data_IF_493833942316
#
_entry.id   IF_493833942316
#
_cell.length_a   1.000
_cell.length_b   1.000
_cell.length_c   1.000
_cell.angle_alpha   90.00
_cell.angle_beta   90.00
_cell.angle_gamma   90.00
#
_symmetry.space_group_name_H-M   'P 1'
#
loop_
_entity.id
_entity.type
_entity.pdbx_description
1 polymer ?
#
# COMPACT_ATOMS: atom_id res chain seq x y z
N UNK A 1 50.86 -3.09 10.91
CA UNK A 1 49.86 -1.96 9.65
C UNK A 1 50.14 -2.62 8.00
N UNK A 2 49.86 -3.38 7.76
CA UNK A 2 50.95 -4.02 6.51
C UNK A 2 51.25 -2.84 5.58
N UNK A 3 52.41 -2.77 4.46
CA UNK A 3 52.62 -1.71 3.68
C UNK A 3 51.39 -2.01 2.27
N UNK A 4 50.51 -3.24 2.35
CA UNK A 4 49.04 -3.05 1.46
C UNK A 4 48.12 -2.30 1.99
N UNK A 5 48.07 -2.06 3.11
CA UNK A 5 47.00 -0.97 3.40
C UNK A 5 47.27 0.24 3.20
N UNK A 6 48.68 0.89 3.37
CA UNK A 6 48.86 2.19 3.25
C UNK A 6 48.77 2.57 1.74
N UNK A 7 49.44 1.56 0.73
CA UNK A 7 49.14 1.69 -0.53
C UNK A 7 47.63 1.55 -1.20
N UNK A 8 47.07 1.17 -0.58
CA UNK A 8 45.36 1.11 -1.06
C UNK A 8 44.39 2.15 0.06
N UNK A 9 44.81 2.74 0.22
CA UNK A 9 44.30 3.91 1.15
C UNK A 9 44.80 5.11 0.24
N UNK A 10 46.29 4.86 -0.31
CA UNK A 10 46.65 5.77 -1.04
C UNK A 10 46.17 5.73 -2.22
N UNK A 11 45.83 4.85 -3.20
CA UNK A 11 45.40 5.09 -4.13
C UNK A 11 43.85 5.40 -4.08
N UNK A 12 42.67 4.96 -3.07
CA UNK A 12 41.62 5.15 -2.51
C UNK A 12 41.82 6.82 -2.74
N UNK A 13 42.54 7.47 -1.76
CA UNK A 13 42.58 9.17 -1.84
C UNK A 13 42.82 9.79 -3.26
N UNK A 14 43.76 8.91 -3.89
CA UNK A 14 43.88 9.09 -5.53
C UNK A 14 42.75 9.45 -6.16
N UNK A 15 41.93 8.57 -6.26
CA UNK A 15 40.88 8.26 -6.87
C UNK A 15 39.99 9.54 -6.26
N UNK A 16 39.21 9.49 -5.20
CA UNK A 16 38.35 10.59 -4.55
C UNK A 16 38.77 11.88 -4.97
N UNK A 17 40.50 12.47 -5.01
CA UNK A 17 40.68 13.53 -4.98
C UNK A 17 40.98 13.65 -6.66
N UNK A 18 41.32 13.07 -7.51
CA UNK A 18 41.09 12.76 -8.95
C UNK A 18 39.35 13.29 -9.22
N UNK A 19 38.72 12.48 -8.67
CA UNK A 19 36.91 12.52 -9.29
C UNK A 19 36.72 14.36 -8.90
N UNK A 20 37.27 14.36 -7.38
CA UNK A 20 36.65 15.70 -6.93
C UNK A 20 37.21 17.08 -8.04
N UNK A 21 38.33 16.54 -8.40
CA UNK A 21 38.94 17.83 -8.91
C UNK A 21 38.77 17.82 -10.67
N UNK A 22 37.76 16.75 -11.06
CA UNK A 22 37.48 16.70 -12.31
C UNK A 22 35.51 16.96 -12.29
N UNK A 23 35.13 16.91 -11.37
CA UNK A 23 33.67 16.94 -10.55
C UNK A 23 33.96 18.37 -10.97
N UNK A 24 34.96 19.75 -10.32
CA UNK A 24 34.69 20.74 -10.65
C UNK A 24 35.62 21.30 -11.52
N UNK A 25 36.19 20.43 -12.33
CA UNK A 25 37.02 20.91 -13.44
C UNK A 25 36.74 20.92 -15.07
N UNK A 26 37.68 21.44 -16.06
CA UNK A 26 37.09 21.27 -17.08
C UNK A 26 36.31 20.00 -18.00
N UNK A 27 36.39 19.28 -17.47
CA UNK A 27 35.73 17.91 -18.23
C UNK A 27 34.38 17.57 -17.41
N UNK A 28 33.53 18.60 -16.39
CA UNK A 28 33.09 18.10 -16.06
C UNK A 28 31.51 17.61 -15.95
N UNK A 29 31.02 17.98 -17.73
CA UNK A 29 29.97 17.76 -17.97
C UNK A 29 29.85 16.30 -18.52
N UNK A 30 30.67 15.18 -18.55
CA UNK A 30 30.14 14.14 -18.51
C UNK A 30 30.09 13.10 -17.44
N UNK A 31 31.45 13.97 -16.44
CA UNK A 31 30.78 13.36 -15.00
C UNK A 31 29.32 13.44 -14.55
N UNK A 32 28.95 14.97 -14.88
CA UNK A 32 27.35 15.14 -14.84
C UNK A 32 26.56 14.78 -14.75
N UNK A 33 26.35 14.56 -16.29
CA UNK A 33 25.70 13.36 -17.58
C UNK A 33 25.47 12.09 -17.17
N UNK A 34 26.83 11.34 -16.33
CA UNK A 34 26.97 10.25 -15.39
C UNK A 34 26.44 10.09 -14.32
N UNK A 35 26.42 10.87 -13.58
CA UNK A 35 25.64 10.79 -12.01
C UNK A 35 24.56 11.51 -12.74
N UNK A 36 23.76 12.39 -13.53
CA UNK A 36 22.48 12.55 -13.83
C UNK A 36 21.64 11.31 -14.59
N UNK A 37 22.92 10.57 -14.95
CA UNK A 37 21.32 9.20 -15.58
C UNK A 37 21.32 7.79 -14.22
N UNK A 38 22.62 7.76 -13.71
CA UNK A 38 22.29 7.00 -12.36
C UNK A 38 21.18 7.86 -11.15
N UNK A 39 21.33 8.72 -11.37
CA UNK A 39 20.28 9.47 -10.13
C UNK A 39 18.81 9.22 -10.72
N UNK A 40 18.76 9.61 -12.26
CA UNK A 40 17.66 9.49 -12.80
C UNK A 40 16.94 7.76 -12.54
N UNK A 41 17.86 6.91 -12.78
CA UNK A 41 17.61 5.45 -12.80
C UNK A 41 16.98 5.42 -11.19
N UNK A 42 17.80 5.79 -9.86
CA UNK A 42 17.31 5.32 -8.57
C UNK A 42 16.08 6.10 -8.55
N UNK A 43 15.98 7.69 -8.86
CA UNK A 43 14.64 8.10 -8.74
C UNK A 43 14.04 7.18 -9.28
N UNK A 44 13.78 6.75 -10.26
CA UNK A 44 12.41 6.22 -10.98
C UNK A 44 11.50 4.83 -10.08
N UNK A 45 13.37 4.25 -10.14
CA UNK A 45 13.30 2.68 -9.01
C UNK A 45 12.33 3.62 -7.99
N UNK A 46 12.74 4.28 -6.96
CA UNK A 46 12.40 4.81 -5.77
C UNK A 46 10.68 5.24 -5.67
N UNK A 47 10.70 6.01 -7.01
CA UNK A 47 9.31 6.00 -7.10
C UNK A 47 8.13 5.00 -7.17
N UNK A 48 8.31 4.17 -8.59
CA UNK A 48 7.36 3.39 -8.75
C UNK A 48 7.81 2.40 -7.51
N UNK A 49 8.54 1.94 -7.20
CA UNK A 49 8.89 1.14 -5.40
C UNK A 49 7.83 1.77 -4.51
N UNK A 50 7.49 3.00 -4.41
CA UNK A 50 6.74 3.66 -3.60
C UNK A 50 5.34 3.86 -3.99
N UNK A 51 5.22 3.51 -5.17
CA UNK A 51 3.82 3.77 -5.84
C UNK A 51 3.14 2.15 -5.30
N UNK A 52 3.85 1.22 -5.70
CA UNK A 52 3.88 -0.22 -6.02
C UNK A 52 3.70 -0.53 -4.16
N UNK A 53 4.39 -0.11 -3.82
CA UNK A 53 4.47 -0.42 -1.82
C UNK A 53 3.23 0.01 -1.77
N UNK A 54 2.40 1.87 -1.93
CA UNK A 54 1.48 2.28 -1.21
C UNK A 54 0.10 1.36 -1.90
N UNK A 55 0.21 1.22 -3.50
CA UNK A 55 -0.85 0.34 -3.71
C UNK A 55 -1.27 -1.21 -3.05
N UNK A 56 -0.17 -1.83 -3.04
CA UNK A 56 0.32 -2.86 -1.92
C UNK A 56 -0.55 -2.71 -0.24
N UNK A 57 -0.24 -1.53 0.44
CA UNK A 57 -1.25 -1.38 1.66
C UNK A 57 -2.38 -1.05 1.41
N UNK A 58 -3.19 -0.73 0.20
CA UNK A 58 -4.35 -0.64 0.54
C UNK A 58 -5.31 -1.36 0.90
N UNK A 59 -5.07 -2.52 0.56
CA UNK A 59 -5.85 -3.87 -0.33
C UNK A 59 -6.87 -4.64 1.00
N UNK A 60 -6.34 -4.68 2.28
CA UNK A 60 -6.59 -5.34 3.19
C UNK A 60 -7.95 -4.92 4.20
N UNK A 61 -8.87 -5.17 3.75
CA UNK A 61 -10.20 -4.95 4.90
C UNK A 61 -9.51 -5.81 6.13
N UNK A 62 -8.93 -5.44 6.45
CA UNK A 62 -8.01 -6.49 7.94
C UNK A 62 -9.03 -6.08 9.15
N UNK A 63 -10.15 -6.59 9.68
CA UNK A 63 -10.51 -6.02 10.67
C UNK A 63 -9.96 -7.73 11.65
N UNK A 64 -9.11 -6.92 12.90
CA UNK A 64 -8.10 -7.70 13.62
C UNK A 64 -9.13 -8.62 14.52
N UNK A 65 -10.27 -8.41 14.41
CA UNK A 65 -10.94 -8.75 15.38
C UNK A 65 -12.21 -10.26 14.56
N UNK A 66 -11.47 -10.23 13.53
CA UNK A 66 -12.73 -11.08 12.50
C UNK A 66 -11.63 -12.70 11.83
N UNK A 67 -12.45 -13.45 12.68
CA UNK A 67 -11.10 -15.15 11.91
C UNK A 67 -11.63 -15.82 10.57
N UNK A 68 -13.29 -15.90 10.51
CA UNK A 68 -14.17 -16.51 9.61
C UNK A 68 -14.96 -15.05 9.34
N UNK A 69 -15.59 -15.87 7.43
CA UNK A 69 -16.72 -14.83 6.63
C UNK A 69 -17.76 -15.96 6.39
N UNK A 70 -19.01 -15.85 6.72
CA UNK A 70 -19.42 -17.15 6.29
C UNK A 70 -20.93 -16.09 5.48
N UNK A 71 -20.44 -16.35 4.16
CA UNK A 71 -21.05 -15.80 2.56
C UNK A 71 -21.97 -16.74 2.01
N UNK A 72 -22.69 -16.44 1.34
CA UNK A 72 -23.74 -17.59 0.74
C UNK A 72 -22.57 -18.14 -0.40
N UNK A 73 -22.96 -19.27 -0.63
CA UNK A 73 -22.14 -20.15 -1.63
C UNK A 73 -22.32 -19.95 -3.20
N UNK A 74 -23.47 -18.80 -3.78
CA UNK A 74 -23.85 -18.45 -5.04
C UNK A 74 -23.30 -17.01 -5.00
N UNK A 75 -22.03 -16.09 -3.91
CA UNK A 75 -21.92 -15.50 -3.95
C UNK A 75 -20.47 -16.13 -4.43
N UNK A 76 -20.21 -15.07 -5.82
CA UNK A 76 -18.82 -15.39 -6.27
C UNK A 76 -17.45 -14.90 -5.06
N UNK A 77 -16.57 -15.95 -4.74
CA UNK A 77 -15.56 -14.89 -4.24
C UNK A 77 -15.20 -13.19 -4.48
N UNK A 78 -15.33 -12.96 -5.65
CA UNK A 78 -15.28 -11.62 -6.16
C UNK A 78 -16.27 -10.53 -5.40
N UNK A 79 -17.14 -11.08 -4.92
CA UNK A 79 -18.52 -10.01 -4.74
C UNK A 79 -18.57 -9.56 -3.56
N UNK A 80 -17.61 -10.32 -2.99
CA UNK A 80 -18.03 -9.56 -0.88
C UNK A 80 -17.64 -8.13 -0.91
N UNK A 81 -17.34 -7.71 -1.65
CA UNK A 81 -16.85 -6.08 -1.71
C UNK A 81 -17.78 -5.19 -1.53
N UNK A 82 -18.70 -4.81 -2.51
CA UNK A 82 -20.18 -4.42 -3.27
C UNK A 82 -20.81 -5.17 -4.21
N UNK A 83 -21.50 -6.01 -4.14
CA UNK A 83 -22.58 -6.39 -4.96
C UNK A 83 -24.15 -6.16 -4.26
N UNK A 84 -24.72 -5.61 -4.61
CA UNK A 84 -26.22 -4.70 -4.24
C UNK A 84 -27.10 -5.86 -4.28
N UNK A 85 -26.66 -6.72 -5.57
CA UNK A 85 -28.19 -8.05 -5.93
C UNK A 85 -27.93 -8.86 -5.88
N UNK A 86 -26.64 -9.42 -5.13
CA UNK A 86 -26.18 -10.92 -4.44
C UNK A 86 -27.12 -12.06 -3.90
N UNK A 87 -27.17 -12.57 -4.34
CA UNK A 87 -28.18 -13.74 -3.01
C UNK A 87 -27.23 -13.83 -1.56
N UNK A 88 -28.52 -13.80 -0.53
CA UNK A 88 -28.36 -12.78 0.78
C UNK A 88 -28.73 -14.06 1.58
N UNK A 89 -27.90 -14.01 2.73
CA UNK A 89 -27.94 -14.82 4.14
C UNK A 89 -29.51 -14.30 4.64
N UNK A 90 -30.09 -15.37 5.06
CA UNK A 90 -31.42 -15.22 5.95
C UNK A 90 -31.54 -16.16 7.50
N UNK A 91 -32.43 -15.28 7.62
CA UNK A 91 -32.47 -15.18 9.37
C UNK A 91 -31.32 -15.65 10.22
N UNK A 92 -30.78 -14.74 9.87
CA UNK A 92 -29.04 -13.98 10.08
C UNK A 92 -29.01 -13.94 11.73
N UNK A 93 -30.03 -13.44 12.13
CA UNK A 93 -29.87 -13.11 13.88
C UNK A 93 -30.54 -14.68 14.75
N UNK A 94 -31.19 -15.30 14.30
CA UNK A 94 -31.64 -16.68 14.65
C UNK A 94 -29.84 -17.56 14.54
N UNK A 95 -28.87 -17.58 13.59
CA UNK A 95 -27.85 -18.18 13.39
C UNK A 95 -26.86 -17.68 14.13
N UNK A 96 -26.73 -16.45 14.28
CA UNK A 96 -25.92 -15.67 14.88
C UNK A 96 -25.85 -15.91 16.39
N UNK A 97 -27.35 -15.81 16.94
CA UNK A 97 -28.06 -15.95 18.48
C UNK A 97 -27.15 -17.58 18.81
N UNK A 98 -27.40 -18.60 17.73
CA UNK A 98 -26.96 -19.61 18.15
C UNK A 98 -25.43 -19.84 18.37
N UNK A 99 -24.68 -19.06 16.86
CA UNK A 99 -23.38 -18.93 16.93
C UNK A 99 -22.81 -18.41 18.54
N UNK A 100 -23.39 -17.51 19.00
CA UNK A 100 -22.76 -16.60 20.01
C UNK A 100 -22.85 -17.37 21.47
N UNK A 101 -24.25 -18.22 21.48
CA UNK A 101 -24.55 -19.01 22.54
C UNK A 101 -22.95 -20.42 22.63
N UNK A 102 -22.07 -20.75 21.22
CA UNK A 102 -21.19 -21.82 21.47
C UNK A 102 -20.15 -21.14 22.26
N UNK A 103 -19.63 -21.64 23.22
CA UNK A 103 -18.34 -21.22 24.38
C UNK A 103 -17.56 -20.99 23.29
N UNK A 104 -16.90 -21.79 22.56
CA UNK A 104 -15.98 -22.10 21.68
C UNK A 104 -15.89 -20.26 20.70
N UNK A 105 -17.05 -19.58 20.17
CA UNK A 105 -16.97 -18.41 19.32
C UNK A 105 -17.10 -17.34 20.23
N UNK A 106 -16.03 -16.28 20.01
CA UNK A 106 -16.39 -15.24 21.11
C UNK A 106 -16.82 -14.04 20.74
N UNK A 107 -17.32 -13.87 19.32
CA UNK A 107 -18.41 -13.50 18.88
C UNK A 107 -18.76 -13.61 17.30
N UNK A 108 -19.90 -13.11 17.30
CA UNK A 108 -20.46 -13.41 16.02
C UNK A 108 -21.71 -12.01 15.61
N UNK A 109 -21.44 -11.41 14.73
CA UNK A 109 -22.44 -10.30 13.88
C UNK A 109 -22.79 -10.99 12.37
N UNK A 110 -24.12 -10.46 12.46
CA UNK A 110 -24.47 -10.41 10.48
C UNK A 110 -24.07 -8.87 10.11
N UNK A 111 -23.61 -8.95 9.23
CA UNK A 111 -23.54 -7.50 8.48
C UNK A 111 -24.06 -7.09 7.18
N UNK A 112 -25.01 -5.98 7.00
CA UNK A 112 -25.90 -6.10 5.52
C UNK A 112 -25.34 -4.67 5.50
N UNK A 113 -24.52 -4.18 4.07
CA UNK A 113 -24.26 -3.14 3.09
C UNK A 113 -25.22 -2.34 2.60
N UNK A 114 -25.54 -1.72 2.40
CA UNK A 114 -26.53 -1.04 1.71
C UNK A 114 -25.98 0.40 1.62
N UNK A 115 -26.37 1.04 0.35
CA UNK A 115 -26.06 2.45 -0.38
C UNK A 115 -27.14 2.93 -0.01
N UNK A 116 -27.42 3.94 0.93
CA UNK A 116 -28.17 4.68 1.26
C UNK A 116 -28.11 6.09 1.23
N UNK A 117 -28.93 6.85 0.88
CA UNK A 117 -29.17 8.59 0.22
C UNK A 117 -29.46 9.28 1.77
N UNK A 118 -28.37 9.64 2.68
CA UNK A 118 -28.31 9.84 3.83
C UNK A 118 -28.96 11.90 3.27
N UNK A 119 -29.42 12.52 4.23
CA UNK A 119 -30.01 13.77 4.38
C UNK A 119 -29.27 14.68 5.61
N UNK A 120 -28.79 15.73 5.59
CA UNK A 120 -28.53 16.69 6.63
C UNK A 120 -29.04 18.01 6.33
N UNK A 121 -30.83 18.07 7.01
CA UNK A 121 -31.04 19.25 6.74
C UNK A 121 -30.12 20.78 7.44
N UNK A 122 -29.54 20.53 7.98
CA UNK A 122 -28.60 21.48 8.48
C UNK A 122 -27.80 22.21 7.81
N UNK A 123 -27.15 21.19 7.05
CA UNK A 123 -26.49 21.86 5.78
C UNK A 123 -26.93 21.53 4.62
N UNK A 124 -28.59 21.34 4.18
CA UNK A 124 -28.76 20.70 3.46
C UNK A 124 -27.76 19.89 2.14
N UNK A 125 -27.15 19.11 2.54
CA UNK A 125 -26.73 17.93 2.00
C UNK A 125 -27.23 16.45 1.72
N UNK A 126 -26.83 16.55 0.62
CA UNK A 126 -27.98 15.10 0.17
C UNK A 126 -27.14 14.11 -0.52
N UNK A 127 -26.58 12.83 0.16
CA UNK A 127 -25.01 12.35 -0.16
C UNK A 127 -25.75 10.66 -0.26
N UNK A 128 -24.71 9.85 -1.29
CA UNK A 128 -25.21 8.97 -0.91
C UNK A 128 -23.99 8.08 0.09
N UNK A 129 -24.45 7.46 0.92
CA UNK A 129 -23.46 6.64 1.59
C UNK A 129 -23.28 5.29 2.05
N UNK A 130 -22.35 4.61 1.93
CA UNK A 130 -22.21 3.13 2.70
C UNK A 130 -22.64 2.94 3.70
N UNK A 131 -23.85 2.05 4.04
CA UNK A 131 -24.37 1.79 5.27
C UNK A 131 -24.06 1.15 5.75
N UNK A 132 -23.32 -0.16 6.77
CA UNK A 132 -22.99 -1.21 7.28
C UNK A 132 -24.34 -1.28 8.48
N UNK A 133 -25.40 -1.81 8.35
CA UNK A 133 -25.87 -2.59 9.64
C UNK A 133 -25.48 -3.93 10.10
N UNK A 134 -25.41 -3.66 11.42
CA UNK A 134 -24.55 -4.63 12.92
C UNK A 134 -25.14 -4.72 13.36
N UNK A 135 -24.98 -6.03 14.44
CA UNK A 135 -25.68 -6.18 16.19
C UNK A 135 -24.48 -6.16 16.59
N UNK A 136 -24.05 -5.08 17.71
CA UNK A 136 -23.01 -4.09 18.23
C UNK A 136 -23.37 -5.65 19.58
N UNK A 137 -22.17 -6.24 20.10
CA UNK A 137 -21.88 -6.83 21.38
C UNK A 137 -21.39 -5.43 22.08
N UNK A 138 -21.50 -6.11 24.15
CA UNK A 138 -20.75 -4.91 24.95
C UNK A 138 -19.69 -4.56 24.96
N UNK A 139 -18.73 -5.30 23.98
CA UNK A 139 -17.53 -5.35 24.07
C UNK A 139 -17.88 -4.10 22.47
N UNK A 140 -16.48 -3.37 22.83
CA UNK A 140 -15.80 -2.05 21.59
C UNK A 140 -15.41 -3.10 20.71
N UNK A 141 -15.95 -3.38 19.33
CA UNK A 141 -15.06 -4.01 17.79
C UNK A 141 -14.69 -3.52 16.88
N UNK A 142 -13.96 -2.98 15.97
CA UNK A 142 -13.76 -2.62 15.11
C UNK A 142 -14.69 -3.23 13.37
N UNK A 143 -15.38 -2.65 12.99
CA UNK A 143 -16.65 -3.09 12.08
C UNK A 143 -16.17 -2.24 10.56
N UNK A 144 -15.50 -2.77 9.83
CA UNK A 144 -15.54 -2.00 8.57
C UNK A 144 -13.94 -0.20 8.85
N UNK A 145 -13.64 -1.09 9.85
CA UNK A 145 -12.72 0.65 10.53
C UNK A 145 -13.53 1.42 11.46
N UNK A 146 -14.66 1.07 11.56
CA UNK A 146 -15.47 1.61 12.64
C UNK A 146 -16.05 1.30 13.91
N UNK A 147 -15.90 1.52 15.07
CA UNK A 147 -16.23 0.85 16.19
C UNK A 147 -17.38 1.11 16.65
N UNK A 148 -17.74 -0.02 17.32
CA UNK A 148 -18.97 -0.88 17.78
C UNK A 148 -19.73 -0.28 18.67
N UNK A 149 -18.67 0.48 19.87
CA UNK A 149 -18.70 0.23 21.01
C UNK A 149 -19.63 2.09 21.65
N UNK A 150 -19.98 2.54 20.41
CA UNK A 150 -20.74 3.62 20.52
C UNK A 150 -22.06 3.63 20.02
N UNK A 151 -22.62 2.38 19.81
CA UNK A 151 -24.05 1.59 19.54
C UNK A 151 -24.35 1.39 20.60
N UNK A 152 -25.48 0.98 21.08
CA UNK A 152 -26.16 0.65 21.98
C UNK A 152 -25.94 -0.82 21.55
N UNK A 153 -25.78 -1.90 22.88
CA UNK A 153 -25.38 -3.05 22.79
C UNK A 153 -27.19 -4.46 22.33
N UNK A 154 -26.92 -4.87 21.43
CA UNK A 154 -28.13 -5.68 21.15
C UNK A 154 -28.46 -5.36 19.45
N UNK A 155 -29.72 -5.73 18.93
CA UNK A 155 -30.36 -5.08 18.25
C UNK A 155 -32.03 -4.98 18.33
N UNK A 156 -32.57 -4.11 19.11
CA UNK A 156 -33.56 -3.39 20.19
C UNK A 156 -34.28 -3.63 18.92
N UNK A 157 -34.65 -2.82 17.66
CA UNK A 157 -35.41 -2.93 17.04
C UNK A 157 -35.94 -4.28 16.00
N UNK A 158 -35.39 -5.16 15.96
CA UNK A 158 -35.26 -6.70 15.77
C UNK A 158 -36.84 -7.18 16.33
N UNK A 159 -36.79 -6.70 17.73
CA UNK A 159 -37.74 -7.47 17.99
C UNK A 159 -38.53 -9.28 18.09
N UNK A 160 -37.81 -9.90 17.91
CA UNK A 160 -38.00 -11.26 17.60
C UNK A 160 -38.38 -11.56 16.09
N UNK A 161 -38.04 -10.44 15.29
CA UNK A 161 -38.42 -10.67 14.05
C UNK A 161 -39.56 -9.68 13.45
N UNK A 162 -40.48 -8.88 14.54
CA UNK A 162 -41.34 -8.19 14.11
C UNK A 162 -41.41 -6.99 14.02
N UNK A 163 -39.67 -6.58 14.05
CA UNK A 163 -39.18 -5.48 13.60
C UNK A 163 -39.94 -4.22 14.00
N UNK A 164 -40.77 -4.47 14.75
CA UNK A 164 -41.58 -3.43 15.79
C UNK A 164 -41.30 -2.80 17.07
N UNK A 165 -39.66 -2.87 17.64
CA UNK A 165 -39.07 -3.02 18.63
C UNK A 165 -38.45 -1.36 18.76
N UNK A 166 -38.21 -1.02 19.89
CA UNK A 166 -37.65 0.74 19.68
C UNK A 166 -36.53 0.80 18.60
N UNK A 167 -36.73 2.15 17.89
CA UNK A 167 -35.60 2.52 16.98
C UNK A 167 -34.78 3.02 17.96
N UNK A 168 -33.37 2.27 17.87
CA UNK A 168 -32.00 3.35 18.41
C UNK A 168 -31.82 4.88 17.94
N UNK A 169 -31.75 5.00 16.43
CA UNK A 169 -31.28 5.64 15.40
C UNK A 169 -30.32 6.13 15.77
N UNK A 170 -28.99 5.27 16.18
CA UNK A 170 -27.85 5.61 16.48
C UNK A 170 -26.84 5.42 15.28
N UNK A 171 -26.00 6.25 15.00
CA UNK A 171 -24.90 6.03 13.91
C UNK A 171 -23.38 6.62 13.65
N UNK A 172 -22.74 5.56 13.83
CA UNK A 172 -21.37 5.88 13.79
C UNK A 172 -20.46 6.18 12.55
N UNK A 173 -20.23 7.46 12.64
CA UNK A 173 -19.43 7.71 10.87
C UNK A 173 -17.95 7.83 10.85
N UNK A 174 -17.44 7.35 9.71
CA UNK A 174 -16.21 7.57 9.22
C UNK A 174 -16.15 9.32 9.53
N UNK A 175 -14.81 9.36 9.44
CA UNK A 175 -14.39 10.86 9.18
C UNK A 175 -14.69 11.44 7.72
N UNK A 176 -14.40 10.77 7.09
CA UNK A 176 -14.80 10.67 5.67
C UNK A 176 -16.76 10.89 5.18
N UNK A 177 -17.27 10.25 5.63
CA UNK A 177 -18.64 10.57 5.32
C UNK A 177 -19.52 11.41 6.55
N UNK A 178 -18.33 11.98 7.75
CA UNK A 178 -19.00 13.36 8.44
C UNK A 178 -18.51 14.29 7.21
N UNK A 179 -17.34 14.40 7.16
CA UNK A 179 -17.06 15.68 5.92
C UNK A 179 -18.07 16.04 4.92
N UNK A 180 -18.96 14.81 4.39
CA UNK A 180 -19.24 14.96 2.93
C UNK A 180 -20.88 14.78 3.70
N UNK A 181 -21.58 14.58 4.46
CA UNK A 181 -22.67 15.16 5.09
C UNK A 181 -22.20 16.50 5.75
N UNK A 182 -21.51 16.73 6.17
CA UNK A 182 -21.12 18.35 7.15
C UNK A 182 -21.67 17.65 8.08
N UNK A 183 -21.58 16.74 8.95
CA UNK A 183 -22.28 16.08 10.16
C UNK A 183 -21.17 16.33 10.93
N UNK A 184 -21.65 16.45 12.75
CA UNK A 184 -20.98 16.60 13.45
C UNK A 184 -21.58 15.52 14.72
N UNK A 185 -21.20 14.84 15.90
CA UNK A 185 -21.46 14.24 16.37
C UNK A 185 -23.08 14.93 17.31
N UNK A 186 -23.76 13.98 17.71
CA UNK A 186 -25.44 15.09 17.75
C UNK A 186 -26.05 15.33 16.57
N UNK A 187 -25.40 15.48 15.39
CA UNK A 187 -26.32 15.68 13.98
C UNK A 187 -27.41 15.15 13.78
N UNK A 188 -28.30 15.18 13.27
CA UNK A 188 -29.60 14.30 12.83
C UNK A 188 -29.91 14.19 10.97
N UNK A 189 -29.46 12.74 11.04
CA UNK A 189 -29.42 12.57 9.84
C UNK A 189 -30.76 11.71 9.22
N UNK A 190 -31.04 11.94 7.79
CA UNK A 190 -32.55 11.63 7.42
C UNK A 190 -32.41 10.54 6.05
N UNK A 191 -32.31 9.33 6.35
CA UNK A 191 -32.11 8.34 5.05
C UNK A 191 -33.93 8.98 4.10
N UNK A 192 -33.12 9.10 3.07
CA UNK A 192 -34.44 8.87 2.04
C UNK A 192 -34.60 7.71 1.48
N UNK A 193 -35.20 6.95 2.34
CA UNK A 193 -35.81 5.46 1.54
C UNK A 193 -36.45 5.03 0.70
N UNK A 194 -36.97 4.73 -0.19
CA UNK A 194 -38.02 4.35 -1.12
C UNK A 194 -39.06 3.52 -0.45
N UNK A 195 -38.43 3.08 1.19
CA UNK A 195 -39.37 2.45 1.85
C UNK A 195 -40.57 2.91 2.83
N UNK A 196 -40.40 4.50 2.67
CA UNK A 196 -41.28 5.29 3.31
C UNK A 196 -41.11 5.38 5.00
N UNK A 197 -40.19 5.02 5.58
CA UNK A 197 -39.95 5.02 6.78
C UNK A 197 -39.36 6.26 7.05
N UNK A 198 -40.13 7.08 7.94
CA UNK A 198 -39.77 8.70 8.17
C UNK A 198 -38.99 8.49 9.60
N UNK A 199 -37.72 7.68 9.78
CA UNK A 199 -36.94 7.93 10.78
C UNK A 199 -35.53 8.67 10.44
N UNK A 200 -35.18 9.00 11.95
CA UNK A 200 -33.64 9.86 11.95
C UNK A 200 -32.84 9.23 12.68
N UNK A 201 -31.48 9.09 12.16
CA UNK A 201 -30.25 8.71 12.62
C UNK A 201 -29.96 9.82 13.42
N UNK A 202 -29.76 9.87 14.67
CA UNK A 202 -28.39 10.63 15.44
C UNK A 202 -26.93 10.23 15.52
N UNK A 203 -26.09 10.76 15.16
CA UNK A 203 -24.33 10.84 14.94
C UNK A 203 -24.14 10.82 16.32
N UNK A 204 -23.72 9.16 16.49
CA UNK A 204 -23.59 8.88 18.03
C UNK A 204 -22.46 8.86 18.23
N UNK A 205 -21.24 8.79 17.03
CA UNK A 205 -19.79 9.54 16.82
C UNK A 205 -19.59 9.43 15.71
N UNK A 206 -17.95 10.14 15.46
CA UNK A 206 -17.46 10.43 14.58
C UNK A 206 -16.09 9.65 14.96
N UNK A 207 -15.66 8.35 13.96
CA UNK A 207 -14.63 7.46 13.90
C UNK A 207 -13.27 8.02 12.89
N UNK A 208 -12.34 7.97 13.16
CA UNK A 208 -10.58 7.83 11.71
C UNK A 208 -11.07 6.80 11.31
N UNK A 209 -11.86 6.30 10.17
CA UNK A 209 -11.47 4.55 9.76
C UNK A 209 -10.14 4.54 9.72
N UNK A 210 -9.41 3.40 10.07
CA UNK A 210 -8.73 2.66 9.92
C UNK A 210 -8.61 2.16 8.78
N UNK A 211 -9.33 2.07 7.47
CA UNK A 211 -9.30 1.71 6.34
C UNK A 211 -9.33 3.16 5.83
N UNK A 212 -7.97 3.27 5.03
CA UNK A 212 -7.89 4.28 3.87
C UNK A 212 -7.75 3.64 2.20
N UNK A 213 -8.68 3.54 1.61
CA UNK A 213 -8.51 3.34 0.07
C UNK A 213 -7.56 4.58 -0.47
N UNK A 214 -6.62 4.16 -1.31
CA UNK A 214 -6.28 5.33 -2.02
C UNK A 214 -6.72 6.31 -2.43
N UNK A 215 -8.15 5.88 -2.77
CA UNK A 215 -9.06 7.33 -3.22
C UNK A 215 -9.44 7.93 -1.80
N UNK A 216 -8.93 7.59 -0.41
CA UNK A 216 -9.53 8.61 0.41
C UNK A 216 -10.26 7.72 1.95
N UNK A 217 -10.70 8.56 2.60
CA UNK A 217 -11.28 7.49 3.85
C UNK A 217 -12.64 6.96 2.49
N UNK A 218 -12.90 5.76 3.09
CA UNK A 218 -14.47 5.35 1.90
C UNK A 218 -15.61 5.76 3.21
N UNK A 219 -16.72 6.54 2.55
CA UNK A 219 -17.67 7.45 3.56
C UNK A 219 -18.48 6.14 4.02
N UNK A 220 -18.27 5.54 5.26
CA UNK A 220 -19.00 4.72 5.64
C UNK A 220 -19.60 4.84 6.94
N UNK A 221 -20.53 4.10 7.18
CA UNK A 221 -21.60 4.76 8.10
C UNK A 221 -22.02 3.25 9.23
N UNK A 222 -22.03 3.00 10.27
CA UNK A 222 -22.32 2.39 11.10
C UNK A 222 -23.85 1.92 11.94
N UNK A 223 -24.73 1.37 11.51
CA UNK A 223 -25.98 1.40 12.09
C UNK A 223 -26.01 0.14 12.77
N UNK A 224 -27.46 -0.46 13.43
CA UNK A 224 -27.95 -1.35 14.17
C UNK A 224 -28.55 -2.41 12.85
N UNK A 225 -28.50 -2.99 13.21
CA UNK A 225 -28.92 -4.59 11.73
C UNK A 225 -30.39 -4.33 11.44
N UNK A 226 -31.12 -4.50 11.92
CA UNK A 226 -32.46 -4.11 12.11
C UNK A 226 -33.14 -2.50 11.24
N UNK A 227 -32.48 -1.83 11.45
CA UNK A 227 -32.73 -0.45 11.16
C UNK A 227 -32.21 -0.44 9.73
N UNK A 228 -31.44 -1.15 9.22
CA UNK A 228 -30.27 -0.84 7.61
C UNK A 228 -31.55 -2.05 7.19
N UNK A 229 -31.70 -3.53 7.67
CA UNK A 229 -32.87 -4.01 6.92
C UNK A 229 -34.19 -3.31 6.81
N UNK A 230 -34.80 -2.84 8.23
CA UNK A 230 -35.97 -1.63 7.06
C UNK A 230 -36.36 -0.87 6.56
N UNK A 231 -34.87 -0.41 6.49
CA UNK A 231 -34.45 0.60 5.46
C UNK A 231 -34.50 0.22 4.42
N UNK A 232 -33.65 -0.64 4.11
CA UNK A 232 -33.48 -1.46 2.79
C UNK A 232 -34.35 -2.55 2.22
N UNK A 233 -35.46 -2.91 2.38
CA UNK A 233 -36.29 -3.57 2.79
C UNK A 233 -36.22 -5.44 2.90
N UNK A 234 -35.25 -5.23 3.71
CA UNK A 234 -34.29 -6.82 3.53
C UNK A 234 -34.92 -7.30 4.99
N UNK A 235 -36.22 -6.87 5.73
CA UNK A 235 -37.05 -7.46 7.02
C UNK A 235 -37.71 -8.85 6.27
N UNK A 236 -37.79 -9.02 5.10
CA UNK A 236 -38.34 -10.24 4.61
C UNK A 236 -37.36 -11.64 4.66
N UNK A 237 -37.22 -12.28 5.40
CA UNK A 237 -36.45 -13.13 5.55
C UNK A 237 -35.36 -13.29 6.41
N UNK A 238 -35.10 -11.75 7.20
CA UNK A 238 -33.84 -11.35 8.08
C UNK A 238 -32.61 -11.79 7.53
N UNK A 239 -32.75 -11.13 6.34
CA UNK A 239 -31.40 -10.42 5.24
C UNK A 239 -30.68 -10.01 5.92
N UNK A 240 -28.62 -10.99 5.51
CA UNK A 240 -27.58 -9.99 5.71
C UNK A 240 -26.79 -10.00 4.84
N UNK A 241 -25.48 -9.42 4.19
CA UNK A 241 -24.59 -9.87 3.36
C UNK A 241 -23.52 -11.03 3.60
N UNK A 242 -23.18 -10.96 4.61
CA UNK A 242 -22.23 -12.25 5.29
C UNK A 242 -22.45 -11.69 6.74
N UNK A 243 -21.72 -13.12 7.44
CA UNK A 243 -21.75 -13.17 8.98
C UNK A 243 -20.36 -13.05 9.28
N UNK A 244 -20.29 -12.64 10.37
CA UNK A 244 -18.56 -12.12 10.71
C UNK A 244 -18.57 -13.11 12.09
N UNK A 245 -17.30 -14.01 12.01
CA UNK A 245 -17.25 -14.46 13.58
C UNK A 245 -15.89 -14.73 13.95
N UNK A 246 -15.48 -13.94 15.18
CA UNK A 246 -14.02 -14.21 16.24
C UNK A 246 -14.23 -15.55 16.86
N UNK A 247 -12.98 -16.39 16.12
CA UNK A 247 -12.87 -17.56 16.76
C UNK A 247 -11.74 -17.98 17.12
N UNK A 248 -10.60 -18.27 18.27
CA UNK A 248 -9.78 -19.28 18.40
C UNK A 248 -9.74 -20.71 17.59
N UNK A 249 -10.74 -20.97 17.49
CA UNK A 249 -10.77 -22.35 17.48
C UNK A 249 -11.03 -23.02 16.10
N UNK A 250 -10.06 -23.67 15.17
CA UNK A 250 -10.05 -24.22 13.94
C UNK A 250 -10.89 -24.54 13.70
N UNK A 251 -11.36 -25.38 14.18
CA UNK A 251 -12.54 -26.67 13.93
C UNK A 251 -13.87 -26.18 14.21
N UNK A 252 -14.32 -24.97 14.44
CA UNK A 252 -15.90 -23.97 14.31
C UNK A 252 -16.36 -24.24 12.93
N UNK A 253 -15.09 -23.83 11.69
CA UNK A 253 -15.77 -23.82 10.55
C UNK A 253 -16.43 -24.90 10.20
N UNK A 254 -15.94 -26.69 10.13
CA UNK A 254 -16.68 -27.32 9.41
C UNK A 254 -18.19 -27.44 10.24
N UNK A 255 -18.46 -26.77 11.84
CA UNK A 255 -19.77 -26.67 12.26
C UNK A 255 -20.35 -25.58 11.78
N UNK A 256 -20.19 -24.41 11.47
CA UNK A 256 -20.93 -23.62 10.67
C UNK A 256 -21.40 -23.85 9.89
N UNK A 257 -20.51 -24.64 9.02
CA UNK A 257 -20.92 -24.62 7.59
C UNK A 257 -22.26 -26.00 7.66
N UNK A 258 -22.37 -26.96 8.30
CA UNK A 258 -23.52 -27.73 8.91
C UNK A 258 -24.43 -27.15 9.57
N UNK A 259 -24.06 -26.24 10.05
CA UNK A 259 -25.24 -25.00 10.60
C UNK A 259 -26.18 -24.55 9.46
N UNK A 260 -25.41 -23.80 8.71
CA UNK A 260 -26.07 -23.32 8.15
C UNK A 260 -25.64 -23.08 6.47
N UNK A 261 -26.92 -24.37 5.60
CA UNK A 261 -25.88 -25.01 4.49
C UNK A 261 -26.39 -23.90 3.34
N UNK A 262 -25.93 -24.28 2.22
CA UNK A 262 -25.76 -23.17 1.57
C UNK A 262 -24.85 -21.78 1.27
N UNK A 263 -24.13 -22.05 2.65
CA UNK A 263 -23.16 -20.52 2.84
C UNK A 263 -21.37 -21.94 2.95
N UNK A 264 -20.20 -20.39 2.34
CA UNK A 264 -19.07 -21.16 2.39
C UNK A 264 -18.37 -20.02 3.57
N UNK A 265 -17.78 -20.93 4.47
CA UNK A 265 -16.63 -20.10 5.47
C UNK A 265 -15.53 -19.52 4.95
N UNK A 266 -15.34 -18.29 4.95
CA UNK A 266 -13.96 -18.02 4.05
C UNK A 266 -12.58 -18.05 5.52
N UNK A 267 -12.16 -18.25 5.62
CA UNK A 267 -11.13 -18.00 6.61
C UNK A 267 -9.80 -16.96 6.28
N UNK A 268 -9.58 -16.24 7.18
CA UNK A 268 -8.99 -14.78 6.76
C UNK A 268 -7.56 -15.13 6.15
N UNK A 269 -6.87 -16.17 6.32
CA UNK A 269 -6.05 -16.30 5.44
C UNK A 269 -6.22 -17.29 4.12
N UNK A 270 -7.48 -17.25 3.81
CA UNK A 270 -7.83 -17.91 2.40
C UNK A 270 -7.77 -15.71 1.68
N UNK A 271 -8.47 -15.16 2.29
CA UNK A 271 -8.44 -13.76 2.04
C UNK A 271 -6.75 -12.73 1.46
N UNK A 272 -6.40 -13.55 1.83
CA UNK A 272 -4.59 -13.55 2.04
C UNK A 272 -4.24 -13.64 0.70
N UNK A 273 -4.52 -15.14 0.57
CA UNK A 273 -4.15 -16.27 -0.23
C UNK A 273 -4.19 -15.63 -1.71
N UNK A 274 -5.67 -15.42 -1.89
CA UNK A 274 -6.53 -14.61 -3.25
C UNK A 274 -5.64 -12.83 -3.11
N UNK A 275 -5.68 -12.37 -2.30
CA UNK A 275 -5.10 -10.90 -2.00
C UNK A 275 -3.52 -11.03 -2.45
N UNK A 276 -2.86 -12.43 -2.15
CA UNK A 276 -1.44 -12.57 -2.50
C UNK A 276 -1.16 -12.55 -4.23
N UNK A 277 -2.04 -13.16 -5.11
CA UNK A 277 -2.57 -13.23 -6.46
C UNK A 277 -2.63 -11.87 -6.61
N UNK A 278 -3.25 -11.05 -6.72
CA UNK A 278 -3.59 -9.45 -6.55
C UNK A 278 -2.57 -8.49 -6.48
N UNK A 279 -1.57 -9.30 -5.04
CA UNK A 279 -0.51 -8.34 -4.72
C UNK A 279 0.55 -8.89 -5.76
N UNK A 280 0.48 -9.72 -6.40
CA UNK A 280 1.75 -10.27 -7.39
C UNK A 280 2.05 -9.57 -8.51
N UNK A 281 0.69 -8.80 -8.78
CA UNK A 281 1.02 -8.00 -9.59
C UNK A 281 1.66 -6.52 -9.49
N UNK A 282 1.40 -5.70 -8.01
CA UNK A 282 2.20 -4.65 -7.39
C UNK A 282 3.53 -4.90 -7.14
N UNK A 283 3.45 -6.21 -6.51
CA UNK A 283 4.84 -6.66 -6.34
C UNK A 283 6.03 -7.40 -7.56
N UNK A 284 5.20 -7.28 -9.00
CA UNK A 284 6.02 -7.73 -9.92
C UNK A 284 6.15 -6.40 -10.76
N UNK A 285 5.34 -5.09 -11.11
CA UNK A 285 5.70 -4.08 -10.92
C UNK A 285 6.63 -3.77 -10.16
N UNK A 286 6.97 -3.63 -9.03
CA UNK A 286 8.03 -2.81 -8.41
C UNK A 286 8.89 -3.86 -8.52
N UNK A 287 9.45 -5.15 -8.55
CA UNK A 287 10.41 -6.24 -8.87
C UNK A 287 10.91 -5.58 -10.29
N UNK A 288 9.81 -5.47 -10.98
CA UNK A 288 10.01 -5.15 -12.75
C UNK A 288 10.64 -3.67 -12.92
N UNK A 289 10.42 -2.88 -12.16
CA UNK A 289 10.85 -1.64 -11.93
C UNK A 289 12.19 -1.49 -11.42
N UNK A 290 12.66 -2.33 -10.62
CA UNK A 290 13.61 -2.77 -9.68
C UNK A 290 14.79 -3.35 -10.92
N UNK A 291 14.35 -4.23 -11.52
CA UNK A 291 15.24 -4.59 -12.40
C UNK A 291 15.66 -4.09 -13.84
N UNK A 292 14.53 -3.47 -13.99
CA UNK A 292 14.70 -2.62 -15.44
C UNK A 292 15.45 -1.07 -15.15
N UNK A 293 15.72 0.05 -13.68
CA UNK A 293 16.90 0.32 -13.07
C UNK A 293 17.70 0.08 -12.97
N UNK A 294 17.59 -1.20 -12.82
CA UNK A 294 19.17 -2.10 -12.57
C UNK A 294 20.27 -2.41 -13.56
N UNK A 295 19.27 -2.67 -14.53
CA UNK A 295 20.05 -3.05 -16.02
C UNK A 295 20.55 -1.68 -16.69
N UNK A 296 19.19 -1.12 -16.92
CA UNK A 296 19.37 0.04 -17.45
C UNK A 296 20.28 1.55 -16.95
N UNK A 297 20.55 1.27 -15.25
CA UNK A 297 21.47 2.17 -14.63
C UNK A 297 23.02 1.00 -15.09
N UNK A 298 22.96 0.51 -15.05
CA UNK A 298 24.25 -0.50 -15.01
C UNK A 298 25.08 -0.06 -16.51
N UNK A 299 24.34 0.17 -17.58
CA UNK A 299 24.50 -0.41 -18.73
C UNK A 299 24.45 1.51 -19.33
N UNK A 300 24.12 2.17 -18.60
CA UNK A 300 24.42 3.43 -18.70
C UNK A 300 25.66 3.77 -18.20
N UNK A 301 25.86 3.50 -17.04
CA UNK A 301 27.55 4.05 -16.15
C UNK A 301 28.11 3.59 -16.84
N UNK A 302 28.46 2.09 -17.32
CA UNK A 302 29.61 1.33 -18.50
C UNK A 302 29.50 1.66 -19.39
N UNK A 303 28.87 2.57 -19.58
CA UNK A 303 28.85 3.15 -21.31
C UNK A 303 29.92 4.11 -21.51
N UNK A 304 29.11 5.34 -20.09
CA UNK A 304 29.84 6.71 -20.06
C UNK A 304 31.14 6.69 -18.97
N UNK A 305 31.15 5.35 -18.50
CA UNK A 305 32.53 5.32 -17.74
C UNK A 305 33.49 4.73 -18.73
N UNK A 306 32.99 4.13 -19.81
CA UNK A 306 33.82 3.20 -21.00
C UNK A 306 34.41 4.35 -21.99
N UNK A 307 33.53 5.56 -22.67
CA UNK A 307 33.79 6.28 -23.09
C UNK A 307 34.85 7.10 -22.81
N UNK A 308 34.69 7.78 -21.21
CA UNK A 308 35.49 8.32 -20.27
C UNK A 308 36.96 8.14 -20.07
N UNK A 309 37.11 6.71 -19.82
CA UNK A 309 38.16 5.63 -20.24
C UNK A 309 38.95 5.55 -21.64
N UNK A 310 38.22 5.96 -22.60
CA UNK A 310 38.50 6.31 -24.11
C UNK A 310 38.93 7.51 -24.69
N UNK A 311 38.34 8.26 -23.58
CA UNK A 311 38.70 10.32 -24.09
C UNK A 311 40.21 10.25 -23.20
N UNK A 312 40.21 9.69 -21.86
CA UNK A 312 41.56 9.63 -21.14
C UNK A 312 42.85 8.73 -21.62
N UNK A 313 42.70 7.78 -22.25
CA UNK A 313 43.88 6.96 -22.86
C UNK A 313 45.29 7.53 -22.29
N UNK A 314 44.92 8.41 -23.20
CA UNK A 314 46.44 9.51 -23.06
C UNK A 314 47.29 10.05 -21.31
N UNK A 315 46.21 9.44 -20.73
CA UNK A 315 46.38 10.31 -18.81
C UNK A 315 46.54 9.21 -18.62
N UNK A 316 45.67 7.94 -18.74
CA UNK A 316 46.29 6.62 -18.59
C UNK A 316 47.49 5.68 -18.70
N UNK A 317 47.93 6.51 -20.00
CA UNK A 317 49.26 6.18 -20.30
C UNK A 317 50.61 6.50 -19.44
N UNK A 318 50.06 8.16 -19.47
CA UNK A 318 51.36 8.79 -18.69
C UNK A 318 51.12 7.90 -17.04
N UNK A 319 50.38 7.95 -16.41
CA UNK A 319 49.95 7.17 -15.53
C UNK A 319 51.00 5.97 -15.53
N UNK A 320 51.36 4.92 -16.75
CA UNK A 320 51.54 3.60 -16.75
C UNK A 320 53.14 4.50 -17.15
N UNK A 321 53.54 5.14 -17.54
CA UNK A 321 55.29 5.52 -17.74
C UNK A 321 55.46 6.19 -16.72
N UNK A 322 54.75 6.74 -15.47
CA UNK A 322 55.82 6.85 -13.87
C UNK A 322 55.49 5.77 -13.19
N UNK A 323 55.36 4.51 -14.23
CA UNK A 323 55.23 3.39 -12.85
C UNK A 323 54.30 2.53 -12.48
N UNK A 324 52.49 2.98 -12.60
CA UNK A 324 51.92 2.67 -11.83
C UNK A 324 51.28 1.31 -12.49
N UNK A 325 51.11 0.26 -11.56
CA UNK A 325 50.74 -0.85 -11.77
C UNK A 325 49.36 -1.06 -12.63
N UNK A 326 48.89 -2.02 -13.46
CA UNK A 326 47.97 -2.39 -13.67
C UNK A 326 46.38 -2.59 -12.48
N UNK A 327 46.57 -3.27 -11.66
CA UNK A 327 45.96 -3.12 -10.51
C UNK A 327 45.54 -1.72 -10.13
N UNK A 328 46.67 -0.89 -9.58
CA UNK A 328 46.73 -0.21 -9.39
C UNK A 328 45.81 1.09 -10.09
N UNK A 329 45.80 0.98 -11.78
CA UNK A 329 44.83 1.84 -12.52
C UNK A 329 43.32 1.11 -12.41
N UNK A 330 43.11 -0.14 -12.66
CA UNK A 330 41.66 -0.88 -12.53
C UNK A 330 40.97 -0.21 -11.00
N UNK A 331 41.42 -0.15 -10.08
CA UNK A 331 41.12 0.20 -8.58
C UNK A 331 41.22 1.97 -8.45
N UNK A 332 41.92 3.04 -9.17
CA UNK A 332 41.47 3.68 -9.59
C UNK A 332 39.88 4.23 -10.06
N UNK A 333 40.03 3.49 -11.46
CA UNK A 333 38.56 3.14 -12.10
C UNK A 333 37.60 2.47 -11.40
N UNK A 334 37.32 1.30 -10.33
CA UNK A 334 36.66 1.42 -9.49
C UNK A 334 36.13 2.53 -8.87
N UNK A 335 37.17 3.08 -7.95
CA UNK A 335 36.83 4.26 -7.09
C UNK A 335 36.08 5.25 -7.59
N UNK A 336 36.31 5.82 -8.94
CA UNK A 336 35.94 6.61 -9.43
C UNK A 336 34.00 5.81 -9.92
N UNK A 337 34.12 5.32 -10.32
CA UNK A 337 32.74 4.67 -11.04
C UNK A 337 31.92 4.37 -9.76
N UNK A 338 32.25 3.70 -8.41
CA UNK A 338 31.63 4.27 -7.49
C UNK A 338 31.21 4.99 -6.66
N UNK A 339 32.04 6.39 -7.02
CA UNK A 339 32.27 7.31 -6.15
C UNK A 339 30.87 8.22 -7.39
N UNK A 340 31.26 7.93 -8.63
CA UNK A 340 29.92 8.47 -9.23
C UNK A 340 28.45 7.88 -8.95
N UNK A 341 28.54 6.56 -8.66
CA UNK A 341 27.19 6.06 -8.47
C UNK A 341 26.71 6.15 -7.06
N UNK A 342 27.56 6.77 -5.93
CA UNK A 342 27.17 6.71 -4.92
C UNK A 342 26.54 8.31 -4.97
N UNK A 343 26.66 8.94 -5.74
CA UNK A 343 26.73 10.46 -5.48
C UNK A 343 24.71 10.66 -6.64
N UNK A 344 25.45 9.73 -7.27
CA UNK A 344 24.10 9.71 -8.28
C UNK A 344 22.57 9.04 -7.29
N UNK A 345 23.33 8.03 -6.52
CA UNK A 345 21.95 7.41 -6.14
C UNK A 345 21.78 8.38 -4.81
N UNK A 346 22.32 9.43 -3.86
CA UNK A 346 21.75 10.02 -3.24
C UNK A 346 20.77 10.58 -3.96
N UNK A 347 21.71 11.29 -4.56
CA UNK A 347 20.72 12.90 -5.86
C UNK A 347 19.33 12.18 -5.99
N UNK A 348 19.77 10.50 -6.59
CA UNK A 348 18.44 10.22 -7.05
C UNK A 348 17.77 9.19 -5.98
N UNK A 349 17.55 9.12 -4.90
CA UNK A 349 16.86 9.34 -3.81
C UNK A 349 16.09 10.24 -3.32
N UNK A 350 17.01 11.39 -3.16
CA UNK A 350 16.37 12.93 -2.88
C UNK A 350 14.93 12.81 -4.23
N UNK A 351 15.85 13.12 -5.27
CA UNK A 351 14.67 13.27 -6.32
C UNK A 351 13.64 12.37 -6.30
N UNK A 352 13.43 11.12 -5.50
CA UNK A 352 12.79 10.02 -5.51
C UNK A 352 11.46 10.46 -4.52
N UNK A 353 12.23 11.01 -3.20
CA UNK A 353 11.41 11.63 -2.40
C UNK A 353 10.50 12.62 -3.01
N UNK A 354 10.97 13.26 -3.51
CA UNK A 354 10.33 14.65 -4.54
C UNK A 354 9.58 14.28 -5.80
N UNK A 355 9.60 12.91 -6.32
CA UNK A 355 9.03 12.45 -7.54
C UNK A 355 7.28 11.80 -6.63
N UNK A 356 7.83 10.82 -5.29
CA UNK A 356 6.63 10.47 -4.63
C UNK A 356 6.21 11.57 -4.26
N UNK A 357 6.46 12.60 -3.59
CA UNK A 357 5.09 13.78 -3.43
C UNK A 357 4.25 14.17 -4.51
N UNK A 358 5.43 14.43 -5.58
CA UNK A 358 4.65 15.18 -6.77
C UNK A 358 3.89 13.88 -7.45
N UNK A 359 4.16 12.67 -7.06
CA UNK A 359 2.86 11.31 -7.38
C UNK A 359 1.83 11.58 -6.59
N UNK A 360 1.62 11.77 -5.38
CA UNK A 360 0.90 12.11 -4.58
C UNK A 360 -0.36 13.48 -4.82
N UNK A 361 0.26 14.71 -4.97
CA UNK A 361 -0.05 16.04 -5.44
C UNK A 361 -1.15 15.64 -6.86
N UNK A 362 -0.13 14.71 -7.82
CA UNK A 362 -0.65 14.35 -8.88
C UNK A 362 -1.79 14.03 -9.11
N UNK A 363 -1.92 12.54 -8.17
CA UNK A 363 -2.77 11.85 -8.21
C UNK A 363 -4.25 12.40 -7.58
N UNK A 364 -3.95 13.01 -6.53
CA UNK A 364 -4.81 13.91 -5.48
C UNK A 364 -6.02 14.74 -6.86
N UNK A 365 -4.97 15.40 -7.00
CA UNK A 365 -5.67 16.34 -8.52
C UNK A 365 -6.60 15.91 -9.33
N UNK A 366 -5.93 14.60 -9.88
CA UNK A 366 -6.47 14.02 -11.27
C UNK A 366 -7.35 13.16 -11.07
N UNK A 367 -6.95 12.35 -10.03
CA UNK A 367 -7.69 10.87 -9.79
C UNK A 367 -8.35 10.91 -8.15
N UNK A 368 -8.30 11.89 -7.38
CA UNK A 368 -9.06 12.13 -6.12
C UNK A 368 -8.31 11.03 -5.54
N UNK A 369 -7.01 10.64 -5.33
CA UNK A 369 -6.39 9.67 -5.05
C UNK A 369 -5.21 10.11 -3.55
N UNK A 370 -5.63 9.91 -2.68
CA UNK A 370 -4.55 10.76 -1.48
C UNK A 370 -3.63 9.92 -1.13
N UNK A 371 -2.45 10.29 -1.34
CA UNK A 371 -1.64 9.16 -0.74
C UNK A 371 -1.43 7.80 -1.08
N UNK A 372 -0.75 7.99 -2.84
CA UNK A 372 -0.35 6.36 -3.34
C UNK A 372 0.87 6.27 -3.06
N UNK A 373 1.71 6.89 -2.98
CA UNK A 373 2.81 6.34 -2.63
C UNK A 373 3.59 6.52 -1.11
N UNK A 374 3.80 5.41 -0.40
CA UNK A 374 4.42 5.43 0.19
C UNK A 374 6.09 5.86 0.80
N UNK A 375 6.26 6.41 1.96
CA UNK A 375 7.78 6.50 2.11
C UNK A 375 8.09 5.36 2.73
N UNK A 376 9.00 4.18 2.66
CA UNK A 376 9.51 3.40 3.47
C UNK A 376 10.84 3.08 3.78
N UNK A 377 11.36 3.29 5.05
CA UNK A 377 12.72 3.58 5.50
C UNK A 377 13.67 1.68 4.77
N UNK A 378 13.20 0.95 4.42
CA UNK A 378 12.96 0.04 3.85
C UNK A 378 13.57 0.19 2.43
N UNK A 379 12.74 0.47 1.68
CA UNK A 379 12.91 0.99 0.05
C UNK A 379 14.06 1.67 0.11
N UNK A 380 14.23 2.88 1.17
CA UNK A 380 15.54 3.51 0.76
C UNK A 380 17.12 2.80 1.13
N UNK A 381 16.72 1.89 1.94
CA UNK A 381 18.14 1.11 1.78
C UNK A 381 17.87 0.07 0.90
N UNK A 382 17.17 -0.29 0.61
CA UNK A 382 16.78 -1.50 -0.58
C UNK A 382 17.80 -0.76 -2.26
N UNK A 383 16.74 0.55 -2.20
CA UNK A 383 17.44 1.59 -3.28
C UNK A 383 18.97 1.73 -3.21
N UNK A 384 19.26 2.04 -1.87
CA UNK A 384 20.84 2.45 -1.89
C UNK A 384 21.93 0.86 -1.88
N UNK A 385 21.23 -0.32 -1.45
CA UNK A 385 22.11 -1.60 -1.46
C UNK A 385 22.24 -1.68 -3.50
N UNK A 386 20.93 -1.57 -4.08
CA UNK A 386 20.87 -1.65 -5.57
C UNK A 386 21.91 -0.72 -6.04
N UNK A 387 22.11 0.67 -5.53
CA UNK A 387 22.99 1.61 -6.40
C UNK A 387 24.68 1.49 -6.26
N UNK A 388 24.54 0.37 -5.13
CA UNK A 388 25.93 -0.41 -4.97
C UNK A 388 26.17 -1.29 -5.54
N UNK A 389 25.45 -1.89 -5.88
CA UNK A 389 25.19 -3.03 -7.27
C UNK A 389 25.92 -2.35 -8.44
N UNK A 390 24.81 -1.62 -9.10
CA UNK A 390 25.05 -0.92 -10.03
C UNK A 390 26.12 -0.48 -10.37
N UNK A 391 27.43 -0.05 -9.25
CA UNK A 391 28.47 0.77 -9.69
C UNK A 391 29.52 -0.81 -9.56
N UNK A 392 29.34 -1.12 -8.89
CA UNK A 392 30.27 -3.15 -9.28
C UNK A 392 29.89 -3.66 -10.25
N UNK A 393 28.89 -3.80 -10.47
CA UNK A 393 28.83 -4.35 -12.23
C UNK A 393 29.23 -3.51 -13.63
N UNK A 394 28.98 -2.44 -13.17
CA UNK A 394 29.22 -1.33 -14.02
C UNK A 394 30.66 -0.93 -14.14
N UNK A 395 31.70 -1.22 -13.02
CA UNK A 395 32.77 -0.98 -13.01
C UNK A 395 33.78 -2.55 -14.15
N UNK A 396 32.94 -3.31 -14.36
CA UNK A 396 33.64 -4.00 -15.36
C UNK A 396 33.97 -3.84 -16.27
N UNK A 397 33.18 -3.21 -16.88
CA UNK A 397 32.97 -3.07 -17.97
C UNK A 397 34.80 -2.07 -18.43
N UNK A 398 34.68 -0.73 -17.82
CA UNK A 398 35.69 0.07 -18.03
C UNK A 398 37.32 -0.47 -17.30
N UNK A 399 36.91 -1.58 -16.44
CA UNK A 399 38.18 -2.17 -16.15
C UNK A 399 38.31 -2.87 -17.36
N UNK A 400 37.81 -3.61 -17.55
CA UNK A 400 38.67 -4.67 -18.65
C UNK A 400 38.74 -3.87 -20.36
N UNK A 401 38.06 -2.99 -20.61
CA UNK A 401 38.35 -2.11 -21.35
C UNK A 401 39.65 -1.29 -21.37
N UNK A 402 40.08 -0.77 -19.99
CA UNK A 402 41.55 -0.38 -19.69
C UNK A 402 42.69 -1.67 -19.74
N UNK A 403 42.17 -2.70 -19.59
CA UNK A 403 43.34 -3.92 -19.87
C UNK A 403 43.78 -3.69 -21.34
N UNK A 404 42.73 -3.76 -22.15
CA UNK A 404 43.05 -4.27 -23.71
C UNK A 404 43.65 -2.78 -24.33
N UNK A 405 43.95 -1.58 -23.57
CA UNK A 405 43.89 -0.54 -24.62
C UNK A 405 45.60 -0.62 -24.23
N UNK A 406 46.85 -1.28 -25.31
CA UNK A 406 47.74 -0.91 -25.11
C UNK A 406 48.51 0.28 -24.96
N UNK A 407 49.41 0.71 -23.86
CA UNK A 407 50.12 2.17 -23.57
C UNK A 407 50.83 2.06 -24.74
N UNK A 408 51.78 1.52 -25.51
CA UNK A 408 52.34 1.55 -26.37
C UNK A 408 52.26 2.31 -27.38
N UNK A 409 50.88 1.58 -27.98
CA UNK A 409 49.89 2.41 -29.07
C UNK A 409 49.59 3.65 -29.03
N UNK A 410 49.22 4.33 -27.74
CA UNK A 410 48.56 5.73 -27.60
C UNK A 410 49.73 6.49 -27.48
N UNK A 411 50.71 6.22 -27.36
CA UNK A 411 51.63 7.67 -26.86
C UNK A 411 52.53 7.53 -29.11
N UNK A 412 52.80 6.71 -29.63
CA UNK A 412 53.31 7.06 -31.08
C UNK A 412 52.17 8.07 -31.78
#
# INVERSE_FOLDING_TARGET
MSHNLRRLTGVIRLGVARFVGRLFGGDSRQLWSSIAGVAFAVMLMTTVGGISLGLASQSAIESEDVDYWVVPDAASESAIAVSVDAPRLGGVHAVTDQLNADDRIDYSTPVLIRVLKLSNPQTDTNEYILVAGVVPDSNSRSILGLPTGSLEPGDPHYANGQYTGPWTGEVVLSAGAAELLGAEQGTQLFPKSGSGIDKSFTVADVAESEYTTGVGEVPVALVHLSEAQALSGATNGDQADQILVSTDNAGVASDIEQLYPQTNVVKRTGFAQEQLSSSSLSLAIAVGAVLTAFVVGTLFVATMMGLEVLAERTSLATLAAIGYSSGSRSLLLVVETLSVTLIGAIIGLVLGMGGIELTNILSEKYLGIASVARFDPLLIAAAFVISIFIGVFASIYPVWLSHRANPVEVLQ
#
